data_IF_264372623471
#
_entry.id   IF_264372623471
#
_cell.length_a   1.000
_cell.length_b   1.000
_cell.length_c   1.000
_cell.angle_alpha   90.00
_cell.angle_beta   90.00
_cell.angle_gamma   90.00
#
_symmetry.space_group_name_H-M   'P 1'
#
loop_
_entity.id
_entity.type
_entity.pdbx_description
1 polymer ?
#
# COMPACT_ATOMS: atom_id res chain seq x y z
N UNK A 1 18.07 16.43 51.89
CA UNK A 1 16.49 15.96 51.58
C UNK A 1 15.78 17.17 50.41
N UNK A 2 16.04 18.50 50.72
CA UNK A 2 15.35 19.15 49.75
C UNK A 2 15.63 18.97 47.75
N UNK A 3 16.97 18.69 47.42
CA UNK A 3 17.31 18.11 46.44
C UNK A 3 16.82 16.86 45.98
N UNK A 4 16.56 15.82 46.87
CA UNK A 4 15.68 14.36 46.44
C UNK A 4 14.79 14.65 46.69
N UNK A 5 13.48 15.32 47.33
CA UNK A 5 12.82 15.57 47.11
C UNK A 5 12.36 16.36 45.72
N UNK A 6 13.15 17.18 44.86
CA UNK A 6 13.21 17.48 43.58
C UNK A 6 13.49 16.66 42.57
N UNK A 7 13.92 15.64 42.90
CA UNK A 7 14.67 14.54 42.01
C UNK A 7 13.74 13.51 41.61
N UNK A 8 12.76 13.27 42.88
CA UNK A 8 10.93 12.80 43.12
C UNK A 8 10.47 12.58 42.23
N UNK A 9 10.30 14.41 42.52
CA UNK A 9 9.59 15.07 41.25
C UNK A 9 9.48 14.83 40.11
N UNK A 10 10.92 14.97 39.80
CA UNK A 10 11.29 15.23 38.47
C UNK A 10 11.37 13.51 37.48
N UNK A 11 11.60 12.79 38.60
CA UNK A 11 11.41 11.73 37.97
C UNK A 11 9.59 10.89 38.25
N UNK A 12 9.24 11.40 38.70
CA UNK A 12 7.88 11.17 38.91
C UNK A 12 7.24 11.68 37.43
N UNK A 13 7.02 13.35 36.87
CA UNK A 13 7.11 13.77 35.93
C UNK A 13 7.24 12.92 34.69
N UNK A 14 8.30 12.21 34.69
CA UNK A 14 8.99 11.75 33.13
C UNK A 14 8.15 10.57 33.39
N UNK A 15 8.24 10.16 34.28
CA UNK A 15 7.29 8.21 34.36
C UNK A 15 5.97 8.75 33.55
N UNK A 16 4.97 10.09 34.76
CA UNK A 16 4.02 10.02 34.29
C UNK A 16 3.49 10.41 32.86
N UNK A 17 4.46 11.05 32.02
CA UNK A 17 4.73 11.74 30.43
C UNK A 17 5.11 10.44 30.33
N UNK A 18 5.55 9.43 29.89
CA UNK A 18 6.05 8.31 29.38
C UNK A 18 4.50 7.01 29.51
N UNK A 19 4.30 7.33 30.71
CA UNK A 19 2.77 6.68 30.57
C UNK A 19 2.16 7.26 29.77
N UNK A 20 1.61 8.49 30.22
CA UNK A 20 0.47 8.88 28.93
C UNK A 20 1.21 9.08 27.77
N UNK A 21 1.96 9.34 27.61
CA UNK A 21 2.44 8.81 25.41
C UNK A 21 2.31 7.67 25.17
N UNK A 22 2.79 6.63 26.23
CA UNK A 22 2.49 5.57 25.77
C UNK A 22 0.95 5.01 25.44
N UNK A 23 -0.14 5.45 26.48
CA UNK A 23 -1.48 4.81 26.79
C UNK A 23 -1.73 5.78 25.30
N UNK A 24 -1.90 6.95 25.12
CA UNK A 24 -2.03 7.80 23.89
C UNK A 24 -1.81 7.13 22.21
N UNK A 25 -0.23 6.68 22.51
CA UNK A 25 -0.32 5.87 21.33
C UNK A 25 -0.67 4.48 21.00
N UNK A 26 -1.18 3.90 22.10
CA UNK A 26 -1.73 2.20 22.07
C UNK A 26 -3.14 2.61 21.50
N UNK A 27 -3.73 4.08 22.30
CA UNK A 27 -4.89 4.66 22.15
C UNK A 27 -5.25 4.65 20.17
N UNK A 28 -4.45 5.45 19.80
CA UNK A 28 -4.56 5.90 18.21
C UNK A 28 -3.88 4.79 17.47
N UNK A 29 -3.58 3.89 17.79
CA UNK A 29 -2.69 2.46 17.21
C UNK A 29 -3.81 1.61 17.41
N UNK A 30 -5.25 1.81 18.00
CA UNK A 30 -6.02 1.39 18.15
C UNK A 30 -5.95 -0.17 19.22
N UNK A 31 -4.76 -0.57 20.32
CA UNK A 31 -4.43 -1.80 20.67
C UNK A 31 -5.83 -2.23 21.85
N UNK A 32 -6.82 -1.00 22.04
CA UNK A 32 -7.95 -1.51 22.86
C UNK A 32 -9.29 -1.63 22.19
N UNK A 33 -9.38 -1.07 20.96
CA UNK A 33 -10.24 -1.51 20.27
C UNK A 33 -10.42 -3.10 19.72
N UNK A 34 -12.04 -3.25 20.66
CA UNK A 34 -12.34 -4.58 20.38
C UNK A 34 -13.39 -4.70 18.76
N UNK A 35 -12.71 -5.93 17.92
CA UNK A 35 -13.92 -6.00 17.11
C UNK A 35 -14.30 -7.31 17.10
N UNK A 36 -16.01 -7.25 17.35
CA UNK A 36 -17.21 -7.13 17.07
C UNK A 36 -17.45 -8.19 15.99
N UNK A 37 -17.69 -9.56 15.74
CA UNK A 37 -18.30 -10.13 14.31
C UNK A 37 -19.46 -8.99 13.89
N UNK A 38 -19.91 -8.88 12.55
CA UNK A 38 -21.37 -8.06 12.34
C UNK A 38 -21.40 -8.28 10.54
N UNK A 39 -20.97 -9.91 10.32
CA UNK A 39 -21.16 -10.04 8.90
C UNK A 39 -21.92 -11.15 9.13
N UNK A 40 -23.30 -11.25 8.58
CA UNK A 40 -24.27 -12.37 8.80
C UNK A 40 -24.20 -13.62 7.14
N UNK A 41 -23.30 -13.02 6.59
CA UNK A 41 -22.80 -14.35 5.55
C UNK A 41 -21.24 -15.36 5.39
N UNK A 42 -21.49 -15.88 4.77
CA UNK A 42 -20.30 -17.03 4.39
C UNK A 42 -18.94 -16.01 3.72
N UNK A 43 -17.79 -16.24 4.27
CA UNK A 43 -16.75 -15.92 3.84
C UNK A 43 -15.84 -17.46 3.46
N UNK A 44 -15.47 -16.95 2.11
CA UNK A 44 -14.35 -18.06 1.34
C UNK A 44 -13.27 -17.51 1.22
N UNK A 45 -12.18 -18.33 2.10
CA UNK A 45 -11.24 -17.64 1.96
C UNK A 45 -10.58 -18.29 0.19
N UNK A 46 -9.78 -17.35 -0.83
CA UNK A 46 -9.13 -17.72 -1.61
C UNK A 46 -7.11 -17.50 -1.40
N UNK A 47 -6.65 -18.75 -0.90
CA UNK A 47 -5.56 -18.60 -0.84
C UNK A 47 -4.31 -18.33 -0.99
N UNK A 48 -3.78 -16.95 -1.59
CA UNK A 48 -2.43 -16.60 -2.15
C UNK A 48 -1.44 -17.08 -1.40
N UNK A 49 -0.20 -16.62 -1.90
CA UNK A 49 1.26 -17.18 -1.73
C UNK A 49 2.03 -15.72 -2.04
N UNK A 50 1.22 -14.46 -1.94
CA UNK A 50 2.03 -13.05 -1.23
C UNK A 50 0.95 -12.40 -1.13
N UNK A 51 1.08 -11.08 -0.64
CA UNK A 51 -0.04 -10.09 -0.02
C UNK A 51 -0.65 -9.61 -1.44
N UNK A 52 -1.93 -9.24 -1.00
CA UNK A 52 -2.66 -8.39 -2.16
C UNK A 52 -3.12 -7.56 -1.31
N UNK A 53 -2.26 -6.37 -1.42
CA UNK A 53 -2.33 -5.00 -0.17
C UNK A 53 -3.31 -4.15 -0.64
N UNK A 54 -3.55 -4.16 -1.67
CA UNK A 54 -4.72 -3.38 -2.21
C UNK A 54 -5.04 -3.76 -3.19
N UNK A 55 -6.56 -3.75 -4.11
CA UNK A 55 -7.31 -4.01 -4.81
C UNK A 55 -8.55 -3.21 -5.66
N UNK A 56 -8.38 -3.45 -7.32
CA UNK A 56 -9.35 -2.48 -7.71
C UNK A 56 -10.35 -3.16 -8.58
N UNK A 57 -11.71 -3.05 -8.87
CA UNK A 57 -12.44 -3.99 -9.56
C UNK A 57 -13.32 -2.97 -10.95
N UNK A 58 -12.77 -3.61 -12.04
CA UNK A 58 -13.57 -2.93 -13.29
C UNK A 58 -14.89 -3.39 -12.80
N UNK A 59 -16.18 -2.74 -12.28
CA UNK A 59 -17.31 -3.31 -12.11
C UNK A 59 -18.35 -3.73 -13.39
N UNK A 60 -17.71 -3.03 -14.46
CA UNK A 60 -18.79 -3.52 -15.85
C UNK A 60 -18.22 -4.74 -16.27
N UNK A 61 -16.67 -5.09 -15.94
CA UNK A 61 -16.67 -6.47 -16.52
C UNK A 61 -16.64 -7.76 -15.30
N UNK A 62 -16.65 -7.29 -14.14
CA UNK A 62 -16.53 -8.34 -13.37
C UNK A 62 -14.84 -8.75 -12.50
N UNK A 63 -14.18 -8.09 -13.44
CA UNK A 63 -12.61 -8.28 -13.19
C UNK A 63 -12.15 -7.03 -11.94
N UNK A 64 -11.69 -8.13 -10.81
CA UNK A 64 -10.81 -7.43 -9.59
C UNK A 64 -9.48 -7.69 -10.17
N UNK A 65 -8.47 -6.71 -9.94
CA UNK A 65 -7.10 -6.32 -10.17
C UNK A 65 -6.58 -6.04 -8.94
N UNK A 66 -5.81 -7.18 -8.39
CA UNK A 66 -4.67 -6.60 -7.02
C UNK A 66 -3.57 -6.46 -6.92
N UNK A 67 -2.86 -5.63 -6.10
CA UNK A 67 -1.44 -5.78 -5.92
C UNK A 67 -1.12 -7.03 -5.21
N UNK A 68 0.00 -7.62 -6.35
CA UNK A 68 0.53 -8.83 -5.32
C UNK A 68 2.15 -8.89 -5.42
N UNK A 69 2.48 -9.07 -4.16
CA UNK A 69 4.01 -9.37 -3.43
C UNK A 69 4.36 -9.49 -2.51
N UNK A 70 5.38 -10.08 -2.29
CA UNK A 70 5.80 -11.04 -0.94
C UNK A 70 6.58 -9.77 -0.32
N UNK A 71 5.79 -9.21 0.64
CA UNK A 71 5.90 -8.56 1.13
C UNK A 71 6.69 -9.14 2.60
N UNK A 72 6.50 -9.86 3.37
CA UNK A 72 6.80 -10.41 3.80
C UNK A 72 8.59 -10.79 3.72
N UNK A 73 8.73 -11.09 3.17
CA UNK A 73 9.93 -11.57 2.20
C UNK A 73 10.84 -10.22 2.69
N UNK A 74 10.79 -9.35 2.42
CA UNK A 74 11.21 -7.64 2.28
C UNK A 74 10.78 -7.31 3.45
N UNK A 75 10.29 -7.31 4.87
CA UNK A 75 10.42 -7.74 6.13
C UNK A 75 11.54 -7.77 6.62
N UNK A 76 11.88 -9.15 6.18
CA UNK A 76 12.78 -9.95 7.06
C UNK A 76 13.82 -9.62 6.29
N UNK A 77 14.02 -8.94 5.27
CA UNK A 77 15.49 -8.77 4.49
C UNK A 77 16.32 -9.88 4.16
N UNK A 78 15.30 -10.83 3.80
CA UNK A 78 15.77 -11.90 2.47
C UNK A 78 15.58 -11.88 1.32
N UNK A 79 14.54 -10.42 1.23
CA UNK A 79 13.95 -10.62 -0.24
C UNK A 79 15.08 -9.09 -1.09
N UNK A 80 15.94 -9.51 -1.50
CA UNK A 80 16.82 -8.74 -1.94
C UNK A 80 16.41 -8.01 -3.33
N UNK A 81 15.66 -9.48 -3.74
CA UNK A 81 15.18 -9.60 -5.52
C UNK A 81 13.34 -10.17 -5.77
N UNK A 82 12.66 -9.25 -4.99
CA UNK A 82 11.18 -9.47 -5.21
C UNK A 82 10.45 -8.90 -5.82
N UNK A 83 9.99 -9.46 -6.91
CA UNK A 83 9.17 -9.20 -8.17
C UNK A 83 7.97 -9.50 -7.66
N UNK A 84 7.11 -8.33 -7.73
CA UNK A 84 5.89 -8.48 -7.71
C UNK A 84 5.01 -8.05 -9.31
N UNK A 85 3.66 -8.18 -8.92
CA UNK A 85 2.69 -8.28 -10.13
C UNK A 85 1.73 -7.00 -9.60
N UNK A 86 0.75 -7.79 -10.98
CA UNK A 86 -0.79 -7.07 -10.55
C UNK A 86 -1.42 -8.71 -11.47
N UNK A 87 -2.26 -9.16 -9.99
CA UNK A 87 -3.18 -10.64 -10.38
C UNK A 87 -4.59 -10.03 -10.92
N UNK A 88 -5.16 -10.75 -11.78
CA UNK A 88 -6.34 -10.43 -11.92
C UNK A 88 -7.03 -11.55 -11.02
N UNK A 89 -8.82 -11.71 -10.75
CA UNK A 89 -9.67 -13.08 -10.71
C UNK A 89 -10.58 -12.56 -11.85
N UNK A 90 -11.63 -13.27 -12.33
CA UNK A 90 -13.14 -13.12 -12.91
C UNK A 90 -13.76 -13.32 -11.43
N UNK A 91 -14.85 -12.35 -11.18
CA UNK A 91 -15.50 -12.30 -9.99
C UNK A 91 -17.32 -13.48 -10.61
N UNK A 92 -16.75 -13.19 -11.85
CA UNK A 92 -18.17 -14.12 -12.60
C UNK A 92 -18.06 -15.66 -12.64
N UNK A 93 -16.44 -16.07 -12.57
CA UNK A 93 -16.24 -17.16 -12.84
C UNK A 93 -16.33 -17.88 -11.49
N UNK A 94 -16.54 -19.41 -11.45
CA UNK A 94 -16.54 -20.11 -10.60
C UNK A 94 -15.85 -21.65 -11.00
N UNK A 95 -14.97 -21.74 -10.43
CA UNK A 95 -13.91 -21.39 -9.38
C UNK A 95 -13.30 -20.11 -9.86
N UNK A 96 -13.41 -19.25 -8.64
CA UNK A 96 -11.77 -18.23 -8.54
C UNK A 96 -10.65 -19.09 -9.15
N UNK A 97 -10.33 -17.83 -9.66
CA UNK A 97 -8.80 -18.37 -10.62
C UNK A 97 -8.03 -17.39 -10.35
N UNK A 98 -6.79 -17.23 -9.94
CA UNK A 98 -5.59 -16.50 -9.15
C UNK A 98 -4.60 -16.23 -11.34
N UNK A 99 -5.11 -14.98 -11.93
CA UNK A 99 -4.43 -14.96 -13.28
C UNK A 99 -3.33 -13.66 -13.25
N UNK A 100 -2.38 -13.55 -14.10
CA UNK A 100 -1.31 -12.68 -14.12
C UNK A 100 -1.98 -11.51 -15.05
N UNK A 101 -1.98 -10.41 -14.55
CA UNK A 101 -2.72 -9.54 -15.48
C UNK A 101 -1.95 -8.49 -16.38
N UNK A 102 -0.48 -8.99 -16.01
CA UNK A 102 0.77 -7.84 -16.67
C UNK A 102 1.37 -9.02 -17.60
N UNK A 103 1.28 -8.42 -18.59
CA UNK A 103 2.34 -9.41 -20.28
C UNK A 103 3.08 -9.13 -20.20
N UNK A 104 3.91 -7.98 -19.60
CA UNK A 104 5.30 -7.65 -19.17
C UNK A 104 5.12 -6.48 -18.07
N UNK A 105 6.55 -6.29 -17.47
CA UNK A 105 6.55 -5.16 -16.26
C UNK A 105 8.02 -5.05 -15.89
N UNK A 106 8.46 -3.70 -15.62
CA UNK A 106 9.72 -3.82 -15.52
C UNK A 106 10.26 -4.52 -14.56
N UNK A 107 11.77 -4.50 -14.46
CA UNK A 107 12.57 -4.65 -13.33
C UNK A 107 12.15 -4.33 -12.32
N UNK A 108 12.22 -5.50 -11.11
CA UNK A 108 11.84 -4.56 -9.60
C UNK A 108 10.62 -3.58 -9.28
N UNK A 109 9.33 -4.60 -10.16
CA UNK A 109 7.95 -4.13 -10.07
C UNK A 109 7.87 -4.60 -8.61
N UNK A 110 7.47 -3.81 -7.14
CA UNK A 110 7.28 -3.67 -5.70
C UNK A 110 5.99 -2.95 -5.73
N UNK A 111 4.85 -3.66 -6.13
CA UNK A 111 3.18 -3.00 -6.05
C UNK A 111 3.05 -2.92 -4.74
N UNK A 112 2.52 -1.48 -4.69
CA UNK A 112 1.56 -0.69 -3.42
C UNK A 112 0.06 -0.61 -4.14
N UNK A 113 -0.52 0.53 -3.63
CA UNK A 113 -1.67 0.89 -4.21
C UNK A 113 -1.66 0.85 -6.33
N UNK A 114 -3.23 1.26 -5.90
CA UNK A 114 -2.90 0.79 -8.08
C UNK A 114 -4.69 1.38 -8.36
N UNK A 115 -4.87 2.17 -9.19
CA UNK A 115 -6.32 2.17 -9.51
C UNK A 115 -6.26 2.24 -11.30
N UNK A 116 -6.99 1.87 -11.30
CA UNK A 116 -8.06 1.52 -12.36
C UNK A 116 -8.85 2.22 -13.65
N UNK A 117 -7.99 3.22 -14.29
CA UNK A 117 -8.57 4.28 -15.45
C UNK A 117 -9.20 3.96 -16.42
N UNK A 118 -10.95 4.40 -16.33
CA UNK A 118 -11.40 3.51 -17.55
C UNK A 118 -12.35 4.92 -18.37
N UNK A 119 -11.56 5.51 -19.82
CA UNK A 119 -11.88 6.25 -20.22
C UNK A 119 -12.86 6.21 -21.20
N UNK A 120 -13.17 7.69 -21.82
CA UNK A 120 -15.15 7.89 -22.18
C UNK A 120 -14.95 7.05 -23.41
N UNK A 121 -14.08 6.16 -23.99
CA UNK A 121 -14.09 5.09 -25.22
C UNK A 121 -14.30 3.59 -24.73
N UNK A 122 -14.21 3.61 -23.16
CA UNK A 122 -14.00 2.31 -22.57
C UNK A 122 -12.20 1.50 -22.42
N UNK A 123 -10.99 2.01 -23.08
CA UNK A 123 -10.20 1.97 -22.83
C UNK A 123 -9.20 1.76 -21.39
N UNK A 124 -8.78 0.80 -21.03
CA UNK A 124 -8.57 1.29 -19.58
C UNK A 124 -7.31 0.87 -19.06
N UNK A 125 -6.72 1.79 -18.30
CA UNK A 125 -5.40 1.59 -17.84
C UNK A 125 -5.11 1.33 -16.39
N UNK A 126 -3.91 0.89 -15.92
CA UNK A 126 -3.92 0.70 -15.05
C UNK A 126 -2.34 1.34 -14.00
N UNK A 127 -2.69 2.10 -13.09
CA UNK A 127 -1.62 2.93 -12.53
C UNK A 127 -1.31 2.51 -11.12
N UNK A 128 -0.31 1.94 -11.07
CA UNK A 128 0.32 1.57 -10.30
C UNK A 128 1.86 1.62 -9.27
N UNK A 129 1.45 1.84 -8.04
CA UNK A 129 2.82 2.72 -7.19
C UNK A 129 3.63 1.82 -7.35
N UNK A 130 5.32 1.55 -7.53
CA UNK A 130 6.02 0.78 -7.53
C UNK A 130 7.65 1.49 -6.52
N UNK A 131 7.50 0.52 -5.64
CA UNK A 131 8.79 0.98 -4.86
C UNK A 131 10.21 0.78 -5.20
N UNK A 132 10.97 1.47 -5.12
CA UNK A 132 12.50 1.17 -5.45
C UNK A 132 13.03 0.49 -4.70
N UNK A 133 14.41 -0.61 -5.17
CA UNK A 133 14.72 -1.44 -4.30
C UNK A 133 15.28 -1.32 -2.82
N UNK A 134 16.12 0.33 -3.08
CA UNK A 134 16.80 0.87 -1.75
C UNK A 134 15.87 2.17 -1.47
N UNK A 135 14.69 1.53 -1.10
CA UNK A 135 13.88 3.21 -0.68
C UNK A 135 14.24 3.98 0.19
N UNK A 136 14.13 5.35 0.23
CA UNK A 136 14.87 6.76 0.82
C UNK A 136 15.89 7.31 0.05
N UNK A 137 17.00 6.17 -1.08
CA UNK A 137 17.82 6.50 -1.48
C UNK A 137 17.40 6.42 -2.93
N UNK A 138 16.49 6.08 -3.50
CA UNK A 138 16.04 5.59 -5.08
C UNK A 138 15.04 6.58 -5.18
N UNK A 139 14.28 6.58 -6.28
CA UNK A 139 13.35 7.23 -6.36
C UNK A 139 12.08 6.70 -6.38
N UNK A 140 10.66 6.80 -5.51
CA UNK A 140 9.74 6.38 -5.97
C UNK A 140 8.93 6.72 -7.64
N UNK A 141 8.09 5.75 -7.52
CA UNK A 141 7.58 5.49 -9.26
C UNK A 141 6.04 5.35 -8.80
N UNK A 142 5.55 5.84 -9.93
CA UNK A 142 4.16 5.48 -10.68
C UNK A 142 4.41 4.87 -12.19
N UNK A 143 4.28 3.14 -12.52
CA UNK A 143 4.09 2.23 -13.34
C UNK A 143 2.55 3.20 -13.93
N UNK A 144 2.58 2.72 -15.59
CA UNK A 144 1.12 2.63 -16.11
C UNK A 144 1.31 1.57 -17.26
N UNK A 145 -0.11 1.39 -17.36
CA UNK A 145 0.13 -0.49 -17.91
C UNK A 145 -1.21 0.23 -18.85
N UNK A 146 -1.23 -0.24 -20.22
CA UNK A 146 -2.67 -0.02 -21.03
C UNK A 146 -3.04 -1.35 -21.70
N UNK A 147 -4.62 -1.79 -21.12
CA UNK A 147 -5.24 -3.06 -21.66
C UNK A 147 -4.93 -3.41 -23.05
N UNK A 148 -4.09 -4.42 -23.20
CA UNK A 148 -3.93 -4.93 -24.71
C UNK A 148 -4.72 -5.80 -25.36
N UNK A 149 -5.65 -6.97 -24.19
CA UNK A 149 -6.43 -7.60 -24.14
C UNK A 149 -7.50 -7.71 -23.31
N UNK A 150 -8.63 -8.68 -22.92
CA UNK A 150 -9.69 -8.49 -21.91
C UNK A 150 -8.84 -8.77 -20.83
N UNK A 151 -8.69 -7.65 -19.99
CA UNK A 151 -8.01 -8.39 -18.20
C UNK A 151 -6.59 -8.01 -18.78
N UNK A 152 -5.92 -7.62 -19.54
CA UNK A 152 -4.09 -7.72 -20.07
C UNK A 152 -3.57 -6.75 -20.30
N UNK A 153 -2.58 -6.43 -19.32
CA UNK A 153 -2.23 -4.83 -19.34
C UNK A 153 -0.81 -5.25 -19.79
N UNK A 154 -0.28 -4.46 -20.55
CA UNK A 154 1.53 -3.85 -21.00
C UNK A 154 1.88 -2.76 -20.51
N UNK A 155 2.91 -2.39 -20.32
CA UNK A 155 3.86 -2.00 -19.51
C UNK A 155 3.40 -0.47 -20.74
N UNK A 156 3.36 0.80 -20.25
CA UNK A 156 3.20 2.19 -20.68
C UNK A 156 4.41 3.12 -20.85
N UNK A 157 4.30 3.09 -19.80
CA UNK A 157 4.90 4.44 -19.00
C UNK A 157 5.43 4.63 -17.46
N UNK A 158 6.31 5.32 -17.64
CA UNK A 158 6.72 5.14 -15.86
C UNK A 158 6.99 6.77 -15.39
N UNK A 159 6.56 7.17 -14.64
CA UNK A 159 6.28 9.00 -14.02
C UNK A 159 7.24 8.53 -12.63
N UNK A 160 8.31 9.73 -12.75
CA UNK A 160 9.08 9.92 -11.48
C UNK A 160 8.32 11.18 -11.32
N UNK A 161 8.99 11.84 -9.81
CA UNK A 161 8.20 12.99 -9.62
C UNK A 161 9.35 13.68 -7.80
N UNK A 162 9.87 14.84 -7.83
CA UNK A 162 10.29 14.83 -6.75
C UNK A 162 9.11 15.00 -5.41
N UNK A 163 7.99 15.05 -6.04
CA UNK A 163 6.84 15.14 -5.25
C UNK A 163 6.76 13.72 -4.31
N UNK A 164 6.84 12.88 -5.02
CA UNK A 164 6.66 11.27 -4.59
C UNK A 164 7.85 10.65 -3.08
N UNK A 165 7.26 11.14 -2.36
CA UNK A 165 8.42 11.11 -0.97
C UNK A 165 8.06 9.71 -0.29
N UNK A 166 6.68 9.60 0.05
CA UNK A 166 6.29 8.34 0.12
C UNK A 166 5.09 7.35 -0.46
N UNK A 167 4.52 7.27 -1.55
CA UNK A 167 3.75 7.05 -1.58
C UNK A 167 3.02 5.90 -1.27
N UNK A 168 2.00 5.96 -0.76
CA UNK A 168 0.96 5.26 -0.20
C UNK A 168 -0.15 4.17 -1.21
N UNK A 169 -0.98 5.46 -1.63
CA UNK A 169 -1.59 4.89 -2.73
C UNK A 169 -1.97 6.49 -3.82
N UNK A 170 -2.50 5.84 -4.78
CA UNK A 170 -3.30 6.74 -6.04
C UNK A 170 -4.35 6.40 -6.16
N UNK A 171 -5.32 7.83 -7.04
CA UNK A 171 -6.12 7.76 -7.84
C UNK A 171 -5.95 8.27 -8.96
N UNK A 172 -6.34 7.69 -10.35
CA UNK A 172 -6.40 8.26 -11.38
C UNK A 172 -7.47 8.63 -12.06
N UNK A 173 -7.36 9.55 -12.65
CA UNK A 173 -8.41 10.68 -13.03
C UNK A 173 -8.31 11.16 -14.56
N UNK A 174 -7.19 10.69 -15.40
CA UNK A 174 -6.95 10.84 -16.63
C UNK A 174 -5.84 10.09 -17.19
N UNK A 175 -5.73 9.71 -18.57
CA UNK A 175 -4.72 9.26 -19.21
C UNK A 175 -3.36 9.16 -18.61
N UNK A 176 -3.09 10.48 -18.53
CA UNK A 176 -1.77 10.71 -17.78
C UNK A 176 -2.08 11.68 -16.49
N UNK A 177 -3.04 11.89 -15.79
CA UNK A 177 -3.14 12.42 -14.53
C UNK A 177 -3.91 11.90 -13.00
N UNK A 178 -3.08 11.78 -11.79
CA UNK A 178 -3.68 11.01 -10.92
C UNK A 178 -3.43 11.85 -9.95
N UNK A 179 -3.99 11.74 -8.85
CA UNK A 179 -3.52 11.87 -7.20
C UNK A 179 -2.45 10.74 -6.42
N UNK A 180 -1.66 11.33 -5.69
CA UNK A 180 -1.18 10.44 -4.88
C UNK A 180 -1.35 10.74 -3.60
N UNK A 181 -1.55 10.07 -2.80
CA UNK A 181 -1.33 10.08 -1.27
C UNK A 181 0.17 10.03 -0.54
N UNK A 182 0.88 10.16 -0.09
CA UNK A 182 2.16 10.05 0.62
C UNK A 182 1.50 9.81 2.27
N UNK A 183 2.21 9.00 2.81
CA UNK A 183 2.13 8.14 4.08
C UNK A 183 3.37 8.94 4.89
N UNK A 184 4.37 9.19 5.06
CA UNK A 184 5.20 10.46 5.32
C UNK A 184 5.13 11.50 4.75
N UNK A 185 4.96 12.56 6.22
CA UNK A 185 5.53 13.59 5.72
C UNK A 185 7.06 14.11 5.20
N UNK A 186 7.33 15.28 4.30
CA UNK A 186 8.24 15.58 3.83
C UNK A 186 9.26 16.30 4.67
N UNK A 187 10.40 15.27 5.20
CA UNK A 187 11.27 15.65 6.54
C UNK A 187 11.02 16.79 7.62
N UNK A 188 11.40 16.10 8.53
CA UNK A 188 11.72 17.02 10.12
C UNK A 188 11.06 17.41 10.82
N UNK A 189 10.78 16.73 12.10
CA UNK A 189 10.60 17.61 13.06
C UNK A 189 10.10 16.17 13.94
N UNK A 190 9.28 16.14 15.82
CA UNK A 190 9.04 15.50 16.07
C UNK A 190 8.45 14.37 15.85
N UNK A 191 7.36 15.40 14.86
CA UNK A 191 6.05 14.12 14.26
C UNK A 191 6.63 12.88 13.06
N UNK A 192 7.74 13.15 12.64
CA UNK A 192 8.65 11.93 11.38
C UNK A 192 9.02 11.14 12.56
N UNK A 193 9.18 11.40 13.69
CA UNK A 193 9.97 10.64 15.24
C UNK A 193 8.90 9.60 15.49
N UNK A 194 7.97 9.76 15.20
CA UNK A 194 6.12 9.70 15.83
C UNK A 194 5.43 8.61 14.88
N UNK A 195 5.99 8.35 13.80
CA UNK A 195 5.45 7.98 12.33
C UNK A 195 6.51 6.61 12.44
#
# INVERSE_FOLDING_TARGET
MRLIKRLLKFIGVLILVATVGTLYVLNRGGAFRKIEPHFAGHCDSLPLDASAEDITIDRERGLAYLSYLDRQSLVKGDGTNVQGTIMRLDLNRTPLVLEDALLDKPAHLRTHGLSLYIDSAGARSLFVINHPVNRGSEPELVEVFDEVGPGQFRHRETFASPLFNSPNDLVAVGPRQFYVANDKVLKGGLAAGLQ
#
